data_IF_237832956037
#
_entry.id   IF_237832956037
#
_cell.length_a   1.000
_cell.length_b   1.000
_cell.length_c   1.000
_cell.angle_alpha   90.00
_cell.angle_beta   90.00
_cell.angle_gamma   90.00
#
_symmetry.space_group_name_H-M   'P 1'
#
loop_
_entity.id
_entity.type
_entity.pdbx_description
1 polymer ?
#
# COMPACT_ATOMS: atom_id res chain seq x y z
N UNK A 1 13.52 -15.72 -10.40
CA UNK A 1 14.15 -15.08 -11.29
C UNK A 1 15.50 -15.79 -10.86
N UNK A 2 16.55 -15.84 -12.19
CA UNK A 2 17.34 -16.74 -11.71
C UNK A 2 19.05 -15.82 -12.05
N UNK A 3 19.94 -16.32 -11.55
CA UNK A 3 21.39 -15.63 -11.17
C UNK A 3 21.71 -15.19 -12.03
N UNK A 4 21.76 -15.63 -13.58
CA UNK A 4 21.93 -14.50 -14.78
C UNK A 4 21.11 -13.92 -15.41
N UNK A 5 19.73 -13.74 -14.67
CA UNK A 5 18.93 -12.68 -15.10
C UNK A 5 19.46 -11.50 -14.24
N UNK A 6 19.19 -12.02 -12.84
CA UNK A 6 19.11 -10.81 -11.65
C UNK A 6 20.55 -10.35 -12.10
N UNK A 7 21.64 -10.34 -12.09
CA UNK A 7 23.24 -9.53 -12.37
C UNK A 7 22.66 -8.71 -13.90
N UNK A 8 22.48 -9.92 -14.85
CA UNK A 8 21.65 -8.82 -16.28
C UNK A 8 21.25 -7.87 -15.28
N UNK A 9 19.94 -6.97 -15.24
CA UNK A 9 19.28 -6.52 -14.42
C UNK A 9 20.20 -5.19 -13.48
N UNK A 10 21.06 -6.08 -12.95
CA UNK A 10 21.48 -4.79 -12.08
C UNK A 10 22.73 -3.95 -13.30
N UNK A 11 23.68 -4.72 -14.00
CA UNK A 11 24.33 -4.44 -14.86
C UNK A 11 24.05 -3.28 -16.15
N UNK A 12 22.72 -4.06 -16.72
CA UNK A 12 22.03 -3.09 -17.22
C UNK A 12 21.60 -1.90 -16.72
N UNK A 13 21.33 -1.87 -15.56
CA UNK A 13 20.89 -0.42 -14.92
C UNK A 13 22.34 0.03 -14.62
N UNK A 14 23.04 -0.50 -14.35
CA UNK A 14 23.98 0.66 -14.09
C UNK A 14 24.87 1.34 -15.21
N UNK A 15 24.66 0.70 -16.22
CA UNK A 15 24.88 0.93 -18.03
C UNK A 15 24.19 1.91 -18.28
N UNK A 16 22.85 1.71 -18.00
CA UNK A 16 21.77 2.58 -19.16
C UNK A 16 20.56 3.88 -18.06
N UNK A 17 20.72 3.46 -16.75
CA UNK A 17 19.90 4.03 -15.97
C UNK A 17 20.47 4.79 -15.02
N UNK A 18 21.75 4.73 -14.79
CA UNK A 18 22.60 4.82 -13.60
C UNK A 18 23.88 6.32 -14.24
N UNK A 19 24.12 6.50 -15.04
CA UNK A 19 25.23 7.56 -16.09
C UNK A 19 24.70 8.11 -15.13
N UNK A 20 23.76 8.52 -14.68
CA UNK A 20 23.11 10.24 -13.80
C UNK A 20 22.84 9.68 -12.21
N UNK A 21 23.27 8.43 -11.36
CA UNK A 21 23.41 8.53 -10.00
C UNK A 21 24.13 9.55 -9.78
N UNK A 22 23.83 10.17 -8.26
CA UNK A 22 25.13 10.87 -7.64
C UNK A 22 25.39 10.35 -6.32
N UNK A 23 24.71 9.09 -6.20
CA UNK A 23 24.87 8.64 -4.69
C UNK A 23 24.16 6.91 -5.09
N UNK A 24 24.88 6.71 -4.18
CA UNK A 24 24.71 4.98 -3.72
C UNK A 24 23.29 4.77 -3.57
N UNK A 25 22.38 5.79 -2.63
CA UNK A 25 21.34 5.56 -2.87
C UNK A 25 20.22 5.59 -3.65
N UNK A 26 20.82 6.29 -4.71
CA UNK A 26 19.79 6.53 -6.51
C UNK A 26 20.53 5.18 -6.86
N UNK A 27 21.76 4.68 -6.94
CA UNK A 27 21.64 3.83 -7.69
C UNK A 27 21.27 2.31 -7.22
N UNK A 28 21.46 2.22 -6.16
CA UNK A 28 20.51 1.01 -5.23
C UNK A 28 18.57 1.21 -5.46
N UNK A 29 18.47 2.38 -5.67
CA UNK A 29 16.72 2.78 -5.97
C UNK A 29 16.53 1.98 -7.30
N UNK A 30 17.49 2.51 -7.90
CA UNK A 30 16.97 2.10 -9.95
C UNK A 30 17.36 0.92 -9.70
N UNK A 31 18.21 0.01 -9.59
CA UNK A 31 18.42 -1.83 -9.02
C UNK A 31 17.49 -2.06 -8.72
N UNK A 32 16.77 -1.85 -7.65
CA UNK A 32 15.76 -2.60 -7.23
C UNK A 32 14.69 -2.41 -7.67
N UNK A 33 14.18 -1.18 -8.11
CA UNK A 33 12.99 -0.58 -8.82
C UNK A 33 12.81 -1.58 -10.17
N UNK A 34 14.01 -2.11 -10.95
CA UNK A 34 14.32 -2.56 -12.22
C UNK A 34 13.73 -4.26 -11.75
N UNK A 35 14.44 -4.78 -10.25
CA UNK A 35 14.01 -5.77 -9.95
C UNK A 35 12.48 -5.78 -9.75
N UNK A 36 11.40 -5.08 -9.91
CA UNK A 36 10.43 -4.77 -8.79
C UNK A 36 10.03 -4.65 -7.61
N UNK A 37 11.21 -4.24 -6.82
CA UNK A 37 11.50 -3.96 -5.48
C UNK A 37 11.74 -3.10 -5.21
N UNK A 38 11.20 -2.50 -3.90
CA UNK A 38 10.98 -0.60 -3.81
C UNK A 38 11.78 -0.36 -2.30
N UNK A 39 12.66 0.70 -2.36
CA UNK A 39 13.27 1.02 -0.70
C UNK A 39 12.05 2.44 -0.06
N UNK A 40 11.95 2.27 1.22
CA UNK A 40 11.78 3.43 1.28
C UNK A 40 11.96 5.04 0.61
N UNK A 41 10.78 6.45 0.69
CA UNK A 41 11.76 7.55 0.17
C UNK A 41 12.32 8.17 0.81
N UNK A 42 13.32 9.33 1.00
CA UNK A 42 13.76 10.29 1.64
C UNK A 42 15.18 9.64 1.56
N UNK A 43 15.78 10.36 2.80
CA UNK A 43 17.67 10.42 2.79
C UNK A 43 17.75 8.81 3.24
N UNK A 44 18.77 8.11 3.59
CA UNK A 44 19.40 7.49 3.73
C UNK A 44 19.33 6.82 5.04
N UNK A 45 19.60 7.98 5.99
CA UNK A 45 18.84 7.76 7.86
C UNK A 45 17.41 7.41 7.85
N UNK A 46 16.51 7.94 7.00
CA UNK A 46 15.03 7.60 7.12
C UNK A 46 14.95 6.49 6.51
N UNK A 47 15.41 6.06 5.51
CA UNK A 47 15.64 4.54 4.69
C UNK A 47 15.69 3.49 5.34
N UNK A 48 16.96 3.85 5.99
CA UNK A 48 17.31 3.10 7.02
C UNK A 48 16.54 2.79 8.54
N UNK A 49 15.88 3.67 9.17
CA UNK A 49 14.60 3.67 10.05
C UNK A 49 13.94 2.97 9.66
N UNK A 50 12.95 3.18 8.58
CA UNK A 50 11.76 2.36 8.01
C UNK A 50 12.23 1.07 7.46
N UNK A 51 13.37 0.62 7.75
CA UNK A 51 13.75 -0.79 6.63
C UNK A 51 13.51 -1.27 8.16
N UNK A 52 14.58 -1.14 9.01
CA UNK A 52 14.43 -2.00 10.22
C UNK A 52 13.70 -2.26 11.53
N UNK A 53 12.49 -1.53 10.98
CA UNK A 53 11.69 -2.44 11.58
C UNK A 53 10.97 -3.48 11.23
N UNK A 54 11.71 -4.17 9.86
CA UNK A 54 10.93 -4.93 9.06
C UNK A 54 9.48 -5.25 8.96
N UNK A 55 8.80 -4.15 8.97
CA UNK A 55 7.45 -3.63 8.63
C UNK A 55 7.29 -3.24 6.97
N UNK A 56 8.61 -2.89 6.41
CA UNK A 56 8.46 -2.06 4.96
C UNK A 56 8.82 -2.99 3.58
N UNK A 57 7.38 -3.64 3.18
CA UNK A 57 6.83 -4.15 1.50
C UNK A 57 8.37 -5.59 1.97
N UNK A 58 7.98 -6.25 2.61
CA UNK A 58 8.48 -7.55 3.06
C UNK A 58 10.06 -8.00 2.98
N UNK A 59 10.69 -6.18 2.99
CA UNK A 59 12.25 -6.31 3.60
C UNK A 59 12.46 -7.15 4.94
N UNK A 60 13.40 -8.14 5.11
CA UNK A 60 13.63 -8.72 6.55
C UNK A 60 14.64 -8.58 6.76
N UNK A 61 15.69 -8.14 8.15
CA UNK A 61 16.70 -8.34 8.27
C UNK A 61 17.10 -9.89 8.46
N UNK A 62 18.43 -10.21 8.37
CA UNK A 62 19.14 -11.49 7.84
C UNK A 62 20.47 -11.04 8.15
N UNK A 63 21.05 -12.53 8.19
CA UNK A 63 22.34 -12.67 8.64
C UNK A 63 22.99 -12.57 6.72
N UNK A 64 24.31 -12.20 6.73
CA UNK A 64 24.61 -12.00 5.95
C UNK A 64 25.26 -13.15 4.55
N UNK A 65 25.31 -14.23 5.44
CA UNK A 65 25.65 -15.80 4.29
C UNK A 65 23.52 -15.72 3.70
N UNK A 66 22.45 -15.40 4.45
CA UNK A 66 21.22 -15.31 3.85
C UNK A 66 21.20 -14.69 2.83
N UNK A 67 21.67 -13.57 3.22
CA UNK A 67 21.72 -12.27 2.19
C UNK A 67 22.16 -12.76 0.67
N UNK A 68 23.63 -13.60 1.16
CA UNK A 68 24.06 -13.86 -0.20
C UNK A 68 23.27 -14.87 -0.84
N UNK A 69 23.04 -15.93 -0.30
CA UNK A 69 21.80 -16.91 -0.74
C UNK A 69 20.49 -16.42 -1.37
N UNK A 70 20.19 -15.33 -0.62
CA UNK A 70 18.86 -14.87 -1.50
C UNK A 70 19.45 -14.10 -2.87
N UNK A 71 20.47 -13.36 -2.88
CA UNK A 71 21.04 -12.37 -4.64
C UNK A 71 21.10 -13.98 -5.01
N UNK A 72 21.90 -15.14 -4.58
CA UNK A 72 21.88 -16.21 -5.10
C UNK A 72 21.05 -17.01 -6.05
N UNK A 73 19.61 -16.89 -5.63
CA UNK A 73 18.60 -17.69 -6.06
C UNK A 73 17.37 -16.15 -6.96
N UNK A 74 18.33 -15.16 -6.91
CA UNK A 74 17.58 -14.01 -7.83
C UNK A 74 16.42 -13.08 -7.03
N UNK A 75 16.67 -13.08 -5.43
CA UNK A 75 16.37 -12.20 -4.67
C UNK A 75 16.86 -11.10 -4.19
N UNK A 76 16.31 -10.15 -4.13
CA UNK A 76 16.94 -8.77 -4.10
C UNK A 76 17.80 -8.56 -2.49
N UNK A 77 18.55 -8.51 -2.13
CA UNK A 77 19.09 -8.29 -0.91
C UNK A 77 20.02 -6.97 -0.81
N UNK A 78 19.80 -6.68 0.42
CA UNK A 78 21.33 -5.34 0.45
C UNK A 78 21.91 -5.14 2.28
N UNK A 79 22.55 -4.64 2.17
CA UNK A 79 23.26 -4.17 2.94
C UNK A 79 23.39 -2.98 3.64
N UNK A 80 22.50 -2.32 4.62
CA UNK A 80 22.43 -0.78 5.02
C UNK A 80 22.83 -0.48 6.24
N UNK A 81 23.51 0.88 6.48
CA UNK A 81 23.77 1.65 7.71
C UNK A 81 22.65 2.28 7.46
N UNK A 82 22.96 3.83 8.42
CA UNK A 82 22.54 5.07 8.22
C UNK A 82 23.23 6.15 7.44
N UNK A 83 24.35 5.77 6.35
CA UNK A 83 24.89 6.35 6.17
C UNK A 83 25.60 5.60 4.37
N UNK A 84 25.24 4.62 4.22
CA UNK A 84 26.01 3.51 3.46
C UNK A 84 24.33 2.67 2.96
N UNK A 85 24.51 2.26 1.70
CA UNK A 85 24.01 1.18 1.42
C UNK A 85 24.67 0.60 -0.17
N UNK A 86 24.12 -1.08 -0.06
CA UNK A 86 24.97 -1.39 -0.74
C UNK A 86 23.71 -2.71 -1.89
N UNK A 87 23.63 -2.93 -2.60
CA UNK A 87 22.92 -4.27 -3.59
C UNK A 87 23.83 -5.05 -3.21
N UNK A 88 23.32 -6.37 -2.89
CA UNK A 88 24.09 -7.77 -3.32
C UNK A 88 23.81 -8.00 -4.46
N UNK A 89 24.78 -8.31 -5.14
CA UNK A 89 24.71 -9.06 -6.36
C UNK A 89 25.16 -10.57 -6.57
N UNK A 90 24.56 -11.31 -7.34
CA UNK A 90 24.88 -12.53 -7.24
C UNK A 90 25.81 -13.60 -7.70
N UNK A 91 26.34 -14.23 -7.12
CA UNK A 91 27.74 -15.07 -7.19
C UNK A 91 27.60 -15.70 -8.45
N UNK A 92 28.02 -15.57 -9.61
CA UNK A 92 27.77 -16.06 -11.02
C UNK A 92 29.00 -16.04 -11.77
N UNK A 93 29.89 -17.32 -11.92
CA UNK A 93 30.94 -17.33 -12.76
C UNK A 93 30.74 -16.86 -14.26
N UNK A 94 29.26 -17.13 -14.86
CA UNK A 94 29.28 -16.86 -16.01
C UNK A 94 28.89 -15.54 -16.46
N UNK A 95 28.43 -14.46 -15.20
CA UNK A 95 27.91 -13.38 -15.70
C UNK A 95 28.25 -12.77 -14.34
N UNK A 96 29.47 -12.17 -13.74
CA UNK A 96 30.25 -11.88 -13.09
C UNK A 96 29.52 -9.89 -13.34
N UNK A 97 28.91 -9.67 -12.12
CA UNK A 97 28.50 -8.32 -11.92
C UNK A 97 30.36 -7.63 -11.02
N UNK A 98 31.09 -6.43 -12.02
CA UNK A 98 31.79 -5.67 -11.32
C UNK A 98 31.35 -5.17 -10.44
N UNK A 99 31.93 -5.23 -8.98
CA UNK A 99 31.95 -5.00 -8.05
C UNK A 99 31.88 -2.79 -8.08
N UNK A 100 31.52 -1.87 -7.54
CA UNK A 100 31.14 -1.14 -7.33
C UNK A 100 30.81 -0.23 -5.79
N UNK A 101 30.85 0.93 -5.05
CA UNK A 101 30.55 1.20 -4.11
C UNK A 101 28.96 1.50 -3.41
N UNK A 102 28.09 0.61 -4.31
CA UNK A 102 26.90 0.25 -4.18
C UNK A 102 26.00 -1.04 -4.55
N UNK A 103 27.33 -1.81 -5.20
CA UNK A 103 26.93 -3.00 -5.78
C UNK A 103 28.06 -4.07 -5.41
N UNK A 104 27.61 -5.25 -5.19
CA UNK A 104 29.18 -6.05 -4.51
C UNK A 104 28.22 -7.25 -4.39
N UNK A 105 29.30 -8.29 -3.95
CA UNK A 105 29.33 -9.57 -2.95
C UNK A 105 29.87 -9.55 -2.19
N UNK A 106 29.23 -10.33 -1.00
CA UNK A 106 30.03 -10.65 0.60
C UNK A 106 31.26 -11.18 0.67
N UNK A 107 31.68 -11.68 -0.77
CA UNK A 107 32.95 -12.52 -0.57
C UNK A 107 34.12 -11.56 -1.55
N UNK A 108 33.16 -10.58 -2.10
CA UNK A 108 34.84 -9.17 -2.76
C UNK A 108 34.34 -8.11 -2.38
N UNK A 109 34.00 -7.78 -1.06
CA UNK A 109 33.76 -6.18 -0.31
C UNK A 109 34.85 -6.22 0.51
N UNK A 110 35.69 -5.32 0.70
CA UNK A 110 36.39 -5.36 2.39
C UNK A 110 35.66 -5.41 3.32
N UNK A 111 36.04 -6.00 4.22
CA UNK A 111 35.60 -6.65 5.47
C UNK A 111 35.02 -5.68 6.52
N UNK A 112 35.94 -3.98 6.26
CA UNK A 112 35.60 -3.25 7.09
C UNK A 112 34.15 -2.12 6.95
N UNK A 113 34.01 -2.20 5.15
CA UNK A 113 32.77 -2.04 4.52
C UNK A 113 31.90 -2.63 5.11
N UNK A 114 31.64 -4.04 5.11
CA UNK A 114 30.54 -4.96 5.39
C UNK A 114 30.42 -5.14 6.67
N UNK A 115 31.08 -4.96 8.02
CA UNK A 115 30.66 -5.45 9.08
C UNK A 115 30.21 -4.00 9.59
N UNK A 116 29.91 -2.99 9.15
CA UNK A 116 29.16 -1.98 9.76
C UNK A 116 27.79 -2.14 9.39
N UNK A 117 27.38 -2.76 8.06
CA UNK A 117 26.14 -3.16 7.53
C UNK A 117 25.32 -4.06 8.18
N UNK A 118 23.83 -3.86 8.56
CA UNK A 118 22.74 -4.60 8.53
C UNK A 118 22.07 -5.25 7.45
N UNK A 119 21.95 -6.57 7.52
CA UNK A 119 21.95 -7.51 5.77
C UNK A 119 20.31 -7.21 5.93
N UNK A 120 19.76 -7.32 4.64
CA UNK A 120 17.88 -7.39 4.44
C UNK A 120 18.21 -8.09 3.19
N UNK A 121 17.19 -9.07 3.02
CA UNK A 121 16.29 -9.73 2.03
C UNK A 121 15.21 -9.53 1.74
N UNK A 122 14.91 -9.45 0.33
CA UNK A 122 13.59 -9.58 0.24
C UNK A 122 12.73 -10.56 0.38
N UNK A 123 11.60 -10.66 1.99
CA UNK A 123 10.97 -12.20 1.45
C UNK A 123 9.69 -12.39 0.66
N UNK A 124 9.28 -11.30 -0.06
CA UNK A 124 7.63 -11.34 -0.33
C UNK A 124 7.98 -11.42 -1.83
N UNK A 125 6.77 -12.62 -2.42
CA UNK A 125 7.13 -12.88 -3.59
C UNK A 125 5.92 -11.50 -4.31
N UNK A 126 7.04 -10.78 -4.89
CA UNK A 126 6.07 -9.99 -5.96
C UNK A 126 5.55 -10.90 -6.62
N UNK A 127 3.98 -10.15 -6.86
CA UNK A 127 3.19 -11.20 -7.97
C UNK A 127 2.72 -10.22 -9.26
N UNK A 128 2.89 -9.15 -8.86
CA UNK A 128 2.78 -8.55 -10.45
C UNK A 128 2.84 -7.02 -9.96
N UNK A 129 3.85 -6.53 -11.58
CA UNK A 129 4.28 -5.15 -11.89
C UNK A 129 2.85 -4.47 -12.39
N UNK A 130 2.30 -3.09 -12.36
CA UNK A 130 1.79 -2.65 -13.32
C UNK A 130 1.99 -1.64 -13.85
N UNK A 131 1.95 -1.48 -14.99
CA UNK A 131 2.40 -0.52 -15.99
C UNK A 131 2.10 0.73 -15.68
N UNK A 132 1.30 1.25 -14.73
CA UNK A 132 1.48 2.75 -13.92
C UNK A 132 2.05 2.94 -12.27
N UNK A 133 2.99 2.29 -11.87
CA UNK A 133 4.24 2.21 -11.39
C UNK A 133 3.33 1.87 -9.93
N UNK A 134 2.17 0.86 -10.03
CA UNK A 134 1.73 0.18 -8.91
C UNK A 134 2.47 -1.46 -8.07
N UNK A 135 2.68 -1.47 -7.30
CA UNK A 135 3.40 -3.22 -7.24
C UNK A 135 2.81 -4.15 -6.37
N UNK A 136 2.35 -4.80 -6.23
CA UNK A 136 1.39 -6.12 -5.82
C UNK A 136 2.24 -6.61 -5.02
N UNK A 137 2.58 -7.36 -3.53
CA UNK A 137 2.98 -7.93 -3.55
C UNK A 137 2.31 -8.49 -1.81
N UNK A 138 3.04 -9.91 -1.59
CA UNK A 138 2.97 -10.69 -0.06
C UNK A 138 3.68 -10.51 0.53
N UNK A 139 3.10 -10.13 1.48
CA UNK A 139 3.92 -9.63 2.94
C UNK A 139 3.45 -10.77 4.02
N UNK A 140 3.94 -11.55 4.10
CA UNK A 140 3.39 -12.90 5.20
C UNK A 140 2.10 -13.13 4.62
N UNK A 141 0.96 -13.46 5.43
CA UNK A 141 -0.12 -13.60 4.97
C UNK A 141 -1.50 -12.38 4.29
N UNK A 142 -0.20 -11.39 4.27
CA UNK A 142 -1.09 -10.56 3.63
C UNK A 142 -1.12 -10.10 2.32
N UNK A 143 -1.70 -9.59 1.47
CA UNK A 143 -1.77 -8.83 0.38
C UNK A 143 -1.63 -7.35 0.42
N UNK A 144 -0.16 -6.52 -0.09
CA UNK A 144 0.05 -4.96 0.07
C UNK A 144 0.22 -4.87 -1.22
N UNK A 145 -0.35 -3.27 -1.77
CA UNK A 145 0.02 -2.94 -2.73
C UNK A 145 0.74 -1.61 -2.50
N UNK A 146 1.95 -1.63 -3.05
CA UNK A 146 2.97 -0.32 -3.18
C UNK A 146 2.23 0.42 -4.30
N UNK A 147 2.03 1.95 -3.83
CA UNK A 147 1.77 3.09 -5.10
C UNK A 147 2.64 4.17 -5.21
N UNK A 148 3.55 3.99 -6.33
CA UNK A 148 4.66 4.93 -6.63
C UNK A 148 4.34 6.18 -7.27
N UNK A 149 4.06 7.28 -6.38
CA UNK A 149 4.26 8.70 -7.20
C UNK A 149 5.24 9.38 -7.26
N UNK A 150 6.01 10.49 -8.51
CA UNK A 150 6.68 11.02 -8.34
C UNK A 150 7.60 11.68 -6.76
N UNK A 151 6.78 11.77 -6.19
CA UNK A 151 7.26 12.17 -4.35
C UNK A 151 6.30 11.64 -3.60
N UNK A 152 5.39 10.34 -3.90
CA UNK A 152 4.91 9.60 -2.45
C UNK A 152 4.75 8.36 -2.42
N UNK A 153 4.99 7.65 -1.63
CA UNK A 153 5.11 6.08 -1.73
C UNK A 153 4.09 5.66 -0.66
N UNK A 154 3.04 4.94 -1.13
CA UNK A 154 1.89 4.74 -0.36
C UNK A 154 1.85 3.23 -0.36
N UNK A 155 1.90 2.40 0.67
CA UNK A 155 1.35 1.05 1.01
C UNK A 155 -0.16 1.62 1.41
N UNK A 156 -1.05 0.43 0.42
CA UNK A 156 -2.20 -0.05 0.61
C UNK A 156 -2.13 -1.65 1.36
N UNK A 157 -2.52 -1.82 2.74
CA UNK A 157 -3.12 -3.01 3.23
C UNK A 157 -4.28 -3.81 3.11
N UNK A 158 -4.24 -4.78 1.82
CA UNK A 158 -5.56 -4.86 1.34
C UNK A 158 -6.15 -5.77 2.79
N UNK A 159 -7.56 -5.64 2.51
CA UNK A 159 -8.62 -5.87 3.55
C UNK A 159 -8.89 -7.11 3.00
N UNK A 160 -8.42 -8.32 3.50
CA UNK A 160 -8.71 -9.46 2.91
C UNK A 160 -9.95 -10.08 2.73
N UNK A 161 -11.16 -10.11 1.36
CA UNK A 161 -12.50 -10.93 1.99
C UNK A 161 -12.34 -11.60 0.43
N UNK A 162 -11.01 -12.59 0.62
CA UNK A 162 -11.52 -13.16 -0.37
C UNK A 162 -12.53 -14.12 0.38
N UNK A 163 -13.77 -14.16 -0.61
CA UNK A 163 -15.26 -14.89 -0.22
C UNK A 163 -15.39 -16.82 -0.32
N UNK A 164 -14.14 -16.92 -0.29
CA UNK A 164 -13.74 -18.45 -0.14
C UNK A 164 -12.83 -19.24 0.90
N UNK A 165 -11.96 -17.78 1.66
CA UNK A 165 -11.14 -18.13 2.99
C UNK A 165 -12.15 -17.77 4.42
N UNK A 166 -13.60 -17.17 3.96
CA UNK A 166 -13.87 -16.24 5.35
C UNK A 166 -12.97 -16.58 6.90
N UNK A 167 -13.66 -18.59 6.65
CA UNK A 167 -13.00 -19.12 8.32
C UNK A 167 -11.67 -18.96 8.35
N UNK A 168 -10.69 -18.76 7.68
CA UNK A 168 -8.99 -19.13 8.38
C UNK A 168 -8.46 -17.56 8.43
N UNK A 169 -9.40 -16.61 8.15
CA UNK A 169 -9.02 -14.95 8.07
C UNK A 169 -9.49 -14.45 9.06
N UNK A 170 -10.27 -14.88 10.56
CA UNK A 170 -11.04 -14.14 11.17
C UNK A 170 -9.88 -13.76 13.03
N UNK A 171 -8.37 -14.47 12.27
CA UNK A 171 -7.62 -13.84 13.45
C UNK A 171 -7.07 -13.15 14.10
N UNK A 172 -6.79 -11.84 12.68
CA UNK A 172 -6.73 -10.02 13.11
C UNK A 172 -7.80 -9.55 12.73
N UNK A 173 -8.20 -8.80 13.43
CA UNK A 173 -9.20 -8.03 13.14
C UNK A 173 -8.75 -6.98 12.44
N UNK A 174 -10.30 -7.10 10.52
CA UNK A 174 -10.05 -6.37 9.65
C UNK A 174 -9.93 -5.35 9.48
N UNK A 175 -10.44 -4.60 11.00
CA UNK A 175 -10.69 -3.08 11.24
C UNK A 175 -9.58 -2.87 11.58
N UNK A 176 -8.45 -2.75 12.23
CA UNK A 176 -6.92 -2.61 12.63
C UNK A 176 -6.21 -2.31 11.31
N UNK A 177 -6.60 -3.51 10.14
CA UNK A 177 -5.66 -3.19 8.68
C UNK A 177 -6.43 -2.42 8.15
N UNK A 178 -7.54 -2.18 8.07
CA UNK A 178 -8.21 -0.81 7.45
C UNK A 178 -7.74 0.66 7.52
N UNK A 179 -7.55 0.50 8.95
CA UNK A 179 -6.76 1.85 9.59
C UNK A 179 -5.33 2.22 9.04
N UNK A 180 -4.59 1.52 9.08
CA UNK A 180 -3.25 1.62 8.20
C UNK A 180 -3.83 2.35 6.95
N UNK A 181 -5.07 2.06 5.96
CA UNK A 181 -4.60 2.63 4.53
C UNK A 181 -5.55 3.90 5.05
N UNK A 182 -6.06 4.52 6.20
CA UNK A 182 -7.00 5.82 6.51
C UNK A 182 -5.89 6.95 7.29
N UNK A 183 -5.00 6.32 8.13
CA UNK A 183 -4.16 7.35 9.14
C UNK A 183 -2.71 7.16 8.44
N UNK A 184 -2.26 7.97 8.54
CA UNK A 184 -0.54 8.23 8.36
C UNK A 184 0.27 7.85 9.77
N UNK A 185 1.40 6.93 9.56
CA UNK A 185 1.72 6.00 10.57
C UNK A 185 0.92 5.45 11.82
N UNK A 186 -0.20 5.30 11.37
CA UNK A 186 -1.23 4.58 12.76
C UNK A 186 0.11 3.11 12.97
N UNK A 187 -0.38 3.36 14.59
CA UNK A 187 0.32 1.50 15.37
C UNK A 187 -0.71 1.54 15.95
N UNK A 188 -1.37 0.14 15.93
CA UNK A 188 -2.44 -0.08 16.82
C UNK A 188 -1.67 -0.29 18.35
N UNK A 189 -0.57 -0.32 18.79
CA UNK A 189 -0.31 -0.58 20.30
C UNK A 189 0.07 0.75 20.74
N UNK A 190 0.26 2.12 19.84
CA UNK A 190 0.69 3.85 20.68
C UNK A 190 -0.03 4.90 19.26
N UNK A 191 -1.55 5.44 19.89
CA UNK A 191 -2.06 6.55 19.75
C UNK A 191 -3.41 6.73 20.07
N UNK A 192 -3.73 7.80 20.30
CA UNK A 192 -5.36 8.14 19.98
C UNK A 192 -5.53 8.36 18.69
N UNK A 193 -6.15 8.31 18.03
CA UNK A 193 -6.54 8.23 16.29
C UNK A 193 -6.65 9.49 16.16
N UNK A 194 -7.19 10.66 17.31
CA UNK A 194 -7.67 11.93 16.96
C UNK A 194 -6.42 12.92 16.72
N UNK A 195 -5.44 12.64 16.72
CA UNK A 195 -3.86 12.73 16.46
C UNK A 195 -3.10 12.37 15.04
N UNK A 196 -3.99 11.41 14.37
CA UNK A 196 -3.01 11.26 13.10
C UNK A 196 -3.77 11.99 11.95
N UNK A 197 -2.76 12.05 11.62
CA UNK A 197 -2.95 13.10 9.54
C UNK A 197 -3.21 11.65 8.74
N UNK A 198 -4.56 12.23 8.28
CA UNK A 198 -5.41 11.72 7.50
C UNK A 198 -4.84 10.99 6.04
N UNK A 199 -4.56 9.98 5.80
CA UNK A 199 -4.06 9.48 4.47
C UNK A 199 -4.89 10.19 3.11
N UNK A 200 -4.48 10.73 2.68
CA UNK A 200 -5.01 10.73 0.83
C UNK A 200 -4.66 9.59 -0.11
N UNK A 201 -5.95 9.71 -1.29
CA UNK A 201 -5.50 8.79 -2.67
C UNK A 201 -6.11 9.31 -3.49
N UNK A 202 -5.71 9.56 -4.52
CA UNK A 202 -5.73 10.29 -6.38
C UNK A 202 -6.79 9.25 -6.44
N UNK A 203 -7.78 10.00 -7.22
CA UNK A 203 -8.64 9.16 -8.21
C UNK A 203 -8.23 8.19 -9.02
N UNK A 204 -6.99 8.05 -9.78
CA UNK A 204 -6.72 6.96 -10.54
C UNK A 204 -5.96 6.17 -9.64
N UNK A 205 -5.39 6.31 -8.04
CA UNK A 205 -5.31 5.27 -7.45
C UNK A 205 -6.14 4.45 -6.59
N UNK A 206 -7.10 5.43 -6.07
CA UNK A 206 -9.10 4.81 -6.15
C UNK A 206 -9.42 3.67 -6.39
N UNK A 207 -9.49 3.85 -8.20
CA UNK A 207 -9.78 3.38 -9.17
C UNK A 207 -8.97 1.89 -9.10
N UNK A 208 -7.06 1.96 -9.57
CA UNK A 208 -6.84 0.92 -9.18
C UNK A 208 -7.00 0.08 -7.83
N UNK A 209 -7.08 0.59 -6.90
CA UNK A 209 -7.24 0.14 -5.63
C UNK A 209 -8.81 -0.66 -5.72
N UNK A 210 -9.64 -0.26 -5.73
CA UNK A 210 -10.94 -0.51 -6.53
C UNK A 210 -11.11 -1.94 -6.39
N UNK A 211 -10.63 -1.66 -7.89
CA UNK A 211 -10.57 -3.05 -8.86
C UNK A 211 -9.71 -4.54 -8.17
N UNK A 212 -8.72 -3.79 -7.04
CA UNK A 212 -8.17 -4.85 -6.33
C UNK A 212 -8.69 -5.21 -5.14
N UNK A 213 -9.45 -4.25 -4.15
CA UNK A 213 -9.67 -4.26 -2.95
C UNK A 213 -11.00 -3.21 -2.73
N UNK A 214 -11.95 -4.10 -3.55
CA UNK A 214 -13.10 -3.07 -3.07
C UNK A 214 -13.55 -2.65 -2.24
N UNK A 215 -13.50 -3.97 -0.87
CA UNK A 215 -13.91 -3.86 0.48
C UNK A 215 -13.17 -3.03 1.63
N UNK A 216 -11.87 -2.63 1.03
CA UNK A 216 -10.76 -1.91 1.80
C UNK A 216 -11.06 -0.68 0.95
N UNK A 217 -11.82 -0.36 0.15
CA UNK A 217 -11.64 1.17 -0.31
C UNK A 217 -12.80 1.44 0.11
N UNK A 218 -14.10 0.54 0.25
CA UNK A 218 -15.49 0.92 1.03
C UNK A 218 -14.93 1.21 2.28
N UNK A 219 -14.36 0.60 3.25
CA UNK A 219 -13.66 0.75 4.54
C UNK A 219 -13.20 2.30 4.69
N UNK A 220 -11.89 2.26 3.48
CA UNK A 220 -11.14 3.76 3.62
C UNK A 220 -11.99 5.05 3.38
N UNK A 221 -13.17 5.16 2.61
CA UNK A 221 -14.06 6.00 2.24
C UNK A 221 -15.20 6.36 3.18
N UNK A 222 -15.64 5.13 3.96
CA UNK A 222 -16.53 5.32 5.00
C UNK A 222 -15.49 6.04 6.29
N UNK A 223 -15.16 5.68 7.30
CA UNK A 223 -13.94 6.11 8.27
C UNK A 223 -13.57 7.19 7.37
N UNK A 224 -12.62 7.39 6.40
CA UNK A 224 -12.31 9.13 5.95
C UNK A 224 -13.51 9.99 6.00
N UNK A 225 -14.25 9.81 5.46
CA UNK A 225 -15.76 10.77 5.20
C UNK A 225 -15.79 11.07 6.69
N UNK A 226 -16.26 9.92 8.09
CA UNK A 226 -16.29 10.13 9.48
C UNK A 226 -15.33 11.13 10.33
N UNK A 227 -13.88 11.08 9.82
CA UNK A 227 -13.14 11.74 10.60
C UNK A 227 -12.66 13.44 9.82
N UNK A 228 -13.54 13.29 8.59
CA UNK A 228 -13.27 14.37 8.00
C UNK A 228 -14.35 15.74 8.06
N UNK A 229 -15.39 15.32 7.99
CA UNK A 229 -16.97 15.87 8.21
C UNK A 229 -18.16 15.69 9.38
N UNK A 230 -18.27 16.17 9.89
CA UNK A 230 -19.15 16.55 10.96
C UNK A 230 -20.54 16.35 10.37
N UNK A 231 -20.68 16.42 9.25
CA UNK A 231 -22.30 17.01 9.20
C UNK A 231 -22.42 15.31 8.09
N UNK A 232 -23.45 15.12 8.34
CA UNK A 232 -24.07 13.82 7.49
C UNK A 232 -23.99 14.48 6.13
N UNK A 233 -24.57 15.34 5.97
CA UNK A 233 -24.64 16.08 3.94
C UNK A 233 -23.53 15.91 3.31
N UNK A 234 -22.36 16.73 4.30
CA UNK A 234 -20.54 16.51 3.77
C UNK A 234 -20.20 14.87 3.41
N UNK A 235 -20.43 14.17 4.38
CA UNK A 235 -20.20 13.10 4.61
C UNK A 235 -20.90 12.10 2.96
N UNK A 236 -21.70 12.29 2.81
CA UNK A 236 -22.77 11.56 2.01
C UNK A 236 -22.36 12.31 0.71
N UNK A 237 -22.14 13.86 0.51
CA UNK A 237 -21.34 14.29 -0.52
C UNK A 237 -20.35 13.94 -1.05
N UNK A 238 -19.19 13.65 0.21
CA UNK A 238 -17.71 13.21 -0.03
C UNK A 238 -18.15 11.55 -0.92
N UNK A 239 -19.17 10.44 -0.69
CA UNK A 239 -19.07 9.24 -0.99
C UNK A 239 -19.88 9.73 -1.90
N UNK A 240 -20.27 9.84 -2.78
CA UNK A 240 -21.07 10.01 -4.09
C UNK A 240 -20.05 10.72 -5.13
N UNK A 241 -19.19 11.60 -4.35
CA UNK A 241 -18.02 12.06 -4.97
C UNK A 241 -17.19 10.80 -5.28
N UNK A 242 -16.83 10.25 -4.85
CA UNK A 242 -16.09 8.79 -5.02
C UNK A 242 -16.95 7.91 -5.99
N UNK A 243 -17.84 7.87 -5.71
CA UNK A 243 -19.06 6.69 -6.47
C UNK A 243 -18.92 7.13 -8.05
N UNK A 244 -19.05 8.52 -8.25
CA UNK A 244 -18.94 9.09 -9.19
C UNK A 244 -17.46 9.02 -10.07
N UNK A 245 -16.31 9.06 -9.31
CA UNK A 245 -14.83 8.76 -9.83
C UNK A 245 -14.73 7.20 -10.39
N UNK A 246 -15.55 6.05 -9.41
CA UNK A 246 -15.31 4.57 -9.37
C UNK A 246 -16.26 4.49 -11.17
N UNK A 247 -17.21 4.99 -10.65
CA UNK A 247 -18.57 4.09 -11.91
C UNK A 247 -18.74 5.48 -13.34
N UNK A 248 -18.16 6.70 -13.06
CA UNK A 248 -18.68 7.75 -14.23
C UNK A 248 -19.62 7.67 -14.31
N UNK A 249 -20.52 8.06 -13.23
CA UNK A 249 -22.36 8.74 -12.92
C UNK A 249 -22.18 8.82 -11.71
N UNK A 250 -23.49 10.10 -11.39
CA UNK A 250 -23.92 10.18 -10.26
C UNK A 250 -24.55 9.11 -9.86
N UNK A 251 -24.21 9.05 -8.43
CA UNK A 251 -25.03 7.99 -7.74
C UNK A 251 -27.07 8.50 -7.44
N UNK A 252 -27.83 7.27 -7.24
CA UNK A 252 -29.27 7.19 -7.24
C UNK A 252 -29.52 8.12 -5.97
N UNK A 253 -30.50 8.18 -5.46
CA UNK A 253 -31.25 8.57 -4.13
C UNK A 253 -32.26 7.80 -3.91
N UNK A 254 -33.00 6.95 -3.12
CA UNK A 254 -33.64 6.35 -2.25
C UNK A 254 -34.59 6.72 -0.81
N UNK A 255 -35.76 7.13 -0.78
CA UNK A 255 -36.61 7.15 0.39
C UNK A 255 -37.64 6.29 1.04
N UNK A 256 -37.93 5.79 1.68
CA UNK A 256 -38.67 4.95 2.19
C UNK A 256 -40.36 5.53 2.13
N UNK A 257 -41.53 5.01 1.43
CA UNK A 257 -42.85 5.23 1.65
C UNK A 257 -42.97 5.06 3.27
N UNK A 258 -44.25 5.48 3.76
CA UNK A 258 -44.78 5.16 4.77
C UNK A 258 -45.27 3.92 5.25
N UNK A 259 -45.61 2.93 3.85
CA UNK A 259 -45.94 1.92 4.01
C UNK A 259 -44.44 1.12 4.10
N UNK A 260 -43.80 1.31 3.80
CA UNK A 260 -42.05 0.94 4.01
C UNK A 260 -41.56 0.59 2.31
N UNK A 261 -42.40 0.74 1.52
CA UNK A 261 -41.23 0.60 0.20
C UNK A 261 -40.29 2.00 -0.51
N UNK A 262 -39.40 1.12 -0.70
CA UNK A 262 -38.38 1.92 -1.36
C UNK A 262 -38.80 2.60 -2.57
N UNK A 263 -38.41 3.52 -2.77
CA UNK A 263 -38.27 4.08 -4.48
C UNK A 263 -37.41 4.98 -4.50
N UNK A 264 -36.90 5.34 -6.12
CA UNK A 264 -35.95 6.17 -6.26
C UNK A 264 -36.42 7.58 -6.14
N UNK A 265 -35.45 8.66 -5.84
CA UNK A 265 -35.97 10.17 -5.79
C UNK A 265 -35.27 11.03 -6.92
N UNK A 266 -35.31 12.42 -7.05
CA UNK A 266 -34.61 13.14 -7.54
C UNK A 266 -33.70 13.63 -7.15
N UNK A 267 -32.24 13.95 -7.36
CA UNK A 267 -30.99 14.41 -6.60
C UNK A 267 -31.78 15.85 -6.71
N UNK A 268 -32.04 17.24 -5.57
CA UNK A 268 -32.17 18.31 -5.94
C UNK A 268 -31.33 19.00 -5.26
N UNK A 269 -30.02 18.97 -4.80
CA UNK A 269 -28.95 19.55 -4.17
C UNK A 269 -29.42 19.87 -2.85
N UNK A 270 -30.81 19.62 -2.59
CA UNK A 270 -31.19 20.19 -1.18
C UNK A 270 -32.02 18.81 -0.41
N UNK A 271 -31.61 17.75 -0.44
CA UNK A 271 -32.13 16.75 -0.55
C UNK A 271 -31.69 16.34 1.45
N UNK A 272 -33.03 16.26 2.29
CA UNK A 272 -33.14 16.16 3.66
C UNK A 272 -31.92 14.44 4.02
N UNK A 273 -30.50 15.01 4.00
CA UNK A 273 -30.08 13.66 3.82
C UNK A 273 -29.75 12.67 5.63
N UNK A 274 -31.17 13.09 6.46
CA UNK A 274 -31.24 12.15 7.33
C UNK A 274 -32.24 10.97 6.90
N UNK A 275 -33.58 11.72 5.39
CA UNK A 275 -34.32 10.70 4.88
C UNK A 275 -34.09 10.17 4.33
N UNK A 276 -33.07 10.56 3.37
CA UNK A 276 -32.78 9.52 2.33
C UNK A 276 -31.48 9.01 2.05
N UNK A 277 -31.27 8.05 1.15
CA UNK A 277 -30.15 7.38 0.96
C UNK A 277 -29.47 6.86 -0.05
N UNK A 278 -28.42 6.90 -0.03
CA UNK A 278 -27.46 7.49 -1.66
C UNK A 278 -27.27 5.96 -1.50
N UNK A 279 -27.16 5.58 -2.86
CA UNK A 279 -26.65 4.24 -3.58
C UNK A 279 -24.91 4.11 -3.47
N UNK A 280 -24.37 5.55 -3.21
CA UNK A 280 -23.04 5.37 -2.52
C UNK A 280 -22.74 4.56 -1.04
N UNK A 281 -23.75 5.26 -0.82
CA UNK A 281 -23.58 4.96 1.45
C UNK A 281 -24.04 3.04 0.74
N UNK A 282 -25.06 2.50 0.23
CA UNK A 282 -24.79 1.01 -0.29
C UNK A 282 -23.36 0.10 -0.39
N UNK A 283 -22.52 0.88 -0.88
CA UNK A 283 -21.14 0.76 -1.23
C UNK A 283 -20.40 1.05 -0.09
N UNK A 284 -20.40 2.14 0.42
CA UNK A 284 -19.26 2.56 1.57
C UNK A 284 -19.76 3.27 2.82
N UNK A 285 -20.52 2.53 3.20
CA UNK A 285 -21.16 2.73 4.36
C UNK A 285 -22.03 3.57 5.10
N UNK A 286 -23.52 3.24 5.50
CA UNK A 286 -24.28 3.67 5.68
C UNK A 286 -24.75 5.03 6.68
N UNK A 287 -25.20 6.26 6.58
CA UNK A 287 -25.09 7.17 8.07
C UNK A 287 -26.66 6.43 8.54
N UNK A 288 -27.14 7.07 9.72
CA UNK A 288 -28.23 6.64 10.55
C UNK A 288 -29.46 7.31 9.82
N UNK A 289 -30.32 6.72 9.03
CA UNK A 289 -31.32 7.34 8.63
C UNK A 289 -32.65 7.32 9.81
N UNK A 290 -32.85 8.65 10.02
CA UNK A 290 -34.32 9.15 10.29
C UNK A 290 -35.27 8.61 9.42
N UNK A 291 -35.81 7.18 9.50
CA UNK A 291 -37.12 6.72 8.99
C UNK A 291 -38.68 6.89 9.67
N UNK A 292 -39.46 7.44 8.85
CA UNK A 292 -40.67 8.18 9.71
C UNK A 292 -41.40 6.50 9.62
N UNK A 293 -41.31 5.73 8.66
CA UNK A 293 -41.91 4.36 8.68
C UNK A 293 -41.63 3.19 10.16
N UNK A 294 -40.69 3.68 10.34
CA UNK A 294 -39.37 2.56 11.58
C UNK A 294 -40.03 3.41 12.67
N UNK A 295 -40.05 4.79 12.77
CA UNK A 295 -40.89 5.23 13.87
C UNK A 295 -42.61 5.10 13.77
N UNK A 296 -43.07 5.10 13.23
CA UNK A 296 -44.42 4.72 13.28
C UNK A 296 -44.57 2.92 13.40
N UNK A 297 -43.88 2.27 13.07
CA UNK A 297 -43.53 0.69 13.84
C UNK A 297 -43.03 0.77 15.24
N UNK A 298 -42.12 1.61 15.89
CA UNK A 298 -41.85 1.70 17.20
C UNK A 298 -42.94 2.05 17.75
N UNK A 299 -44.10 2.93 17.27
CA UNK A 299 -45.40 3.76 18.55
C UNK A 299 -46.22 2.25 17.92
N UNK A 300 -46.27 1.36 17.56
CA UNK A 300 -47.32 0.30 17.70
C UNK A 300 -47.10 -0.69 18.51
#
# INVERSE_FOLDING_TARGET
>A
MNRKQYNNIIEHTLQSDCNECQSALETSRAILNNMGVSLPQGDMKHVYDVIRTNDYMGWRACTKEKAQDKANNGIAAIGISESNIIVLSAEDKEQPVTPTASVMTTSQGPLYTLSNLQFFAHDSKTTAYFRNGATIFRDGNCCKVALKGPNSFKVWHCVHRDLIYEAENAISSDFAKGKHNVFVDYNPLHETESDLDIRNYSDEELKLLYQLDPFGVAFYVNLRAECLYESVAEQVAYKDRIFNVLFGRAPRYFERSLSGAWYQVLNTGNNDYGRVLSEAELLFGRHALWDEYAQAKFRE
#
